data_IF_661451746755
#
_entry.id   IF_661451746755
#
_cell.length_a   1.000
_cell.length_b   1.000
_cell.length_c   1.000
_cell.angle_alpha   90.00
_cell.angle_beta   90.00
_cell.angle_gamma   90.00
#
_symmetry.space_group_name_H-M   'P 1'
#
loop_
_entity.id
_entity.type
_entity.pdbx_description
1 polymer ?
#
# COMPACT_ATOMS: atom_id res chain seq x y z
N UNK A 1 -13.77 3.16 20.02
CA UNK A 1 -12.85 4.48 19.75
C UNK A 1 -11.96 4.14 18.69
N UNK A 2 -11.66 4.89 18.20
CA UNK A 2 -11.59 6.37 17.77
C UNK A 2 -11.77 6.19 15.88
N UNK A 3 -12.72 6.66 14.99
CA UNK A 3 -12.83 6.34 13.42
C UNK A 3 -11.86 7.78 13.38
N UNK A 4 -10.68 8.03 13.92
CA UNK A 4 -10.07 9.24 13.38
C UNK A 4 -9.75 9.35 11.82
N UNK A 5 -10.96 9.35 10.95
CA UNK A 5 -10.17 10.09 9.61
C UNK A 5 -9.06 9.83 9.12
N UNK A 6 -8.55 8.84 8.35
CA UNK A 6 -7.59 8.88 7.64
C UNK A 6 -7.97 9.64 5.99
N UNK A 7 -8.77 10.78 6.17
CA UNK A 7 -9.56 11.40 4.91
C UNK A 7 -8.56 11.48 3.99
N UNK A 8 -7.38 11.84 4.66
CA UNK A 8 -6.11 11.91 3.44
C UNK A 8 -5.85 11.08 2.54
N UNK A 9 -6.27 9.49 2.84
CA UNK A 9 -5.66 8.74 2.02
C UNK A 9 -6.42 8.70 0.87
N UNK A 10 -7.73 9.60 0.30
CA UNK A 10 -8.26 9.76 -0.37
C UNK A 10 -7.51 10.43 -1.40
N UNK A 11 -6.87 11.44 -0.97
CA UNK A 11 -6.13 12.30 -1.89
C UNK A 11 -4.43 12.08 -1.80
N UNK A 12 -4.32 10.82 -1.43
CA UNK A 12 -2.87 10.29 -1.00
C UNK A 12 -2.20 9.94 -2.48
N UNK A 13 -0.72 10.40 -2.58
CA UNK A 13 -0.12 9.74 -3.97
C UNK A 13 0.62 8.00 -3.41
N UNK A 14 0.13 6.98 -4.10
CA UNK A 14 0.18 6.04 -4.00
C UNK A 14 1.85 5.49 -4.93
N UNK A 15 2.39 5.31 -3.94
CA UNK A 15 3.76 4.71 -4.64
C UNK A 15 4.03 2.96 -3.91
N UNK A 16 4.89 2.09 -4.84
CA UNK A 16 4.54 0.98 -4.32
C UNK A 16 6.58 0.58 -4.03
N UNK A 17 7.18 -0.36 -3.33
CA UNK A 17 8.31 -0.53 -3.22
C UNK A 17 8.37 -2.23 -2.87
N UNK A 18 9.17 -2.65 -3.94
CA UNK A 18 9.98 -3.94 -3.62
C UNK A 18 11.25 -3.98 -3.19
N UNK A 19 11.13 -5.04 -2.02
CA UNK A 19 12.17 -5.49 -1.21
C UNK A 19 12.45 -6.93 -0.76
N UNK A 20 13.47 -6.96 -1.18
CA UNK A 20 14.17 -8.71 -0.55
C UNK A 20 14.32 -8.83 0.91
N UNK A 21 13.47 -9.59 1.30
CA UNK A 21 13.66 -10.14 2.97
C UNK A 21 13.44 -11.78 2.73
N UNK A 22 14.32 -12.00 3.54
CA UNK A 22 15.02 -13.71 3.86
C UNK A 22 14.66 -14.61 2.21
N UNK A 23 15.16 -14.04 1.08
CA UNK A 23 14.79 -14.62 0.53
C UNK A 23 13.61 -14.72 -0.46
N UNK A 24 12.85 -13.81 -0.14
CA UNK A 24 11.47 -13.39 -0.93
C UNK A 24 11.43 -12.06 -1.40
N UNK A 25 10.62 -11.90 -2.15
CA UNK A 25 10.14 -10.44 -2.37
C UNK A 25 9.17 -9.79 -1.54
N UNK A 26 9.28 -8.87 -0.70
CA UNK A 26 8.45 -7.99 -0.10
C UNK A 26 7.62 -7.06 -0.73
N UNK A 27 6.17 -6.74 -1.14
CA UNK A 27 5.71 -5.67 -2.12
C UNK A 27 5.04 -4.71 -0.89
N UNK A 28 5.66 -3.54 -0.77
CA UNK A 28 4.74 -2.87 0.03
C UNK A 28 4.26 -1.68 -0.87
N UNK A 29 3.15 -0.95 -0.50
CA UNK A 29 2.40 0.08 -0.45
C UNK A 29 2.62 1.50 -0.05
N UNK A 30 3.16 2.82 -0.22
CA UNK A 30 3.49 4.04 0.44
C UNK A 30 2.31 4.99 -0.20
N UNK A 31 1.66 4.98 0.89
CA UNK A 31 0.84 6.77 0.89
C UNK A 31 1.20 7.75 1.48
N UNK A 32 1.54 8.39 0.42
CA UNK A 32 2.30 9.92 0.83
C UNK A 32 0.66 10.96 0.81
N UNK A 33 0.80 11.77 1.83
CA UNK A 33 -0.17 12.98 2.20
C UNK A 33 0.16 14.03 1.18
N UNK A 34 -0.99 14.29 0.39
CA UNK A 34 -0.17 15.23 -0.62
C UNK A 34 -0.39 16.56 -0.04
N UNK A 35 -0.83 16.42 1.08
CA UNK A 35 -0.83 18.13 2.21
C UNK A 35 -0.06 18.38 2.85
N UNK A 36 0.92 16.98 3.66
CA UNK A 36 1.59 17.31 4.49
C UNK A 36 2.83 15.51 3.75
N UNK A 37 3.38 15.97 3.01
CA UNK A 37 4.45 14.80 3.04
C UNK A 37 4.81 14.07 4.06
N UNK A 38 5.33 14.75 5.16
CA UNK A 38 5.56 14.09 6.30
C UNK A 38 4.65 13.18 6.97
N UNK A 39 4.04 12.93 6.71
CA UNK A 39 2.54 12.13 6.88
C UNK A 39 2.87 11.11 5.86
N UNK A 40 3.22 9.75 5.90
CA UNK A 40 3.49 8.59 5.13
C UNK A 40 2.93 7.33 5.96
N UNK A 41 2.62 6.97 5.05
CA UNK A 41 1.63 5.42 5.89
C UNK A 41 2.50 4.15 4.61
N UNK A 42 3.08 3.15 5.31
CA UNK A 42 3.60 2.40 4.68
C UNK A 42 2.69 0.64 5.28
N UNK A 43 2.52 -0.18 4.04
CA UNK A 43 1.26 -1.30 4.55
C UNK A 43 2.31 -2.56 3.73
N UNK A 44 2.73 -3.12 4.07
CA UNK A 44 3.53 -4.67 3.78
C UNK A 44 1.60 -5.47 2.91
N UNK A 45 2.17 -5.53 1.36
CA UNK A 45 0.50 -6.33 0.81
C UNK A 45 0.95 -7.52 0.50
N UNK A 46 2.35 -8.28 0.57
CA UNK A 46 2.74 -9.35 -0.21
C UNK A 46 4.01 -9.80 -0.15
N UNK A 47 4.20 -11.29 -0.21
CA UNK A 47 5.69 -11.60 -0.58
C UNK A 47 5.57 -12.23 -1.47
N UNK A 48 6.80 -12.63 -2.63
CA UNK A 48 6.66 -12.90 -3.57
C UNK A 48 7.98 -13.83 -3.90
N UNK A 49 8.02 -14.86 -4.45
CA UNK A 49 9.33 -16.15 -4.79
C UNK A 49 10.27 -15.30 -5.94
N UNK A 50 9.72 -14.32 -6.69
CA UNK A 50 10.60 -13.62 -7.56
C UNK A 50 10.62 -11.95 -7.55
N UNK A 51 11.21 -11.68 -8.07
CA UNK A 51 11.02 -9.86 -7.98
C UNK A 51 10.34 -9.48 -9.13
N UNK A 52 10.36 -9.60 -10.19
CA UNK A 52 8.97 -9.78 -11.37
C UNK A 52 7.70 -10.39 -11.18
N UNK A 53 7.36 -11.32 -10.16
CA UNK A 53 6.26 -11.38 -9.60
C UNK A 53 5.68 -10.18 -8.37
N UNK A 54 6.50 -10.02 -7.84
CA UNK A 54 6.72 -8.79 -6.73
C UNK A 54 5.97 -7.37 -7.35
N UNK A 55 6.73 -6.76 -8.60
CA UNK A 55 6.91 -6.12 -9.53
C UNK A 55 5.59 -5.86 -10.24
N UNK A 56 4.99 -6.79 -10.59
CA UNK A 56 3.87 -6.95 -11.77
C UNK A 56 2.28 -6.76 -10.75
N UNK A 57 2.82 -7.50 -9.64
CA UNK A 57 1.91 -7.12 -8.17
C UNK A 57 1.92 -5.84 -7.95
N UNK A 58 3.00 -5.30 -7.38
CA UNK A 58 3.08 -3.84 -6.94
C UNK A 58 2.50 -3.32 -7.75
N UNK A 59 2.56 -2.70 -9.19
CA UNK A 59 2.31 -2.20 -9.96
C UNK A 59 0.49 -2.09 -10.05
N UNK A 60 0.10 -3.43 -10.35
CA UNK A 60 -1.16 -3.86 -10.17
C UNK A 60 -1.96 -2.95 -9.09
N UNK A 61 -1.23 -3.39 -7.92
CA UNK A 61 -2.22 -2.71 -6.78
C UNK A 61 -1.68 -1.52 -6.87
N UNK A 62 -0.69 -0.66 -7.41
CA UNK A 62 -0.85 0.80 -7.17
C UNK A 62 -1.47 1.60 -7.82
N UNK A 63 -2.34 1.10 -9.51
CA UNK A 63 -2.86 1.30 -9.85
C UNK A 63 -4.38 1.07 -9.75
N UNK A 64 -4.70 0.35 -9.13
CA UNK A 64 -5.97 -0.11 -8.25
C UNK A 64 -6.14 0.83 -6.87
N UNK A 65 -5.20 1.00 -6.29
CA UNK A 65 -5.40 1.72 -4.77
C UNK A 65 -5.16 2.99 -5.55
N UNK A 66 -4.69 4.02 -6.62
CA UNK A 66 -5.12 5.35 -7.41
C UNK A 66 -5.92 5.27 -7.92
N UNK A 67 -7.37 4.17 -8.09
CA UNK A 67 -8.46 4.38 -9.20
C UNK A 67 -9.62 4.01 -7.74
N UNK A 68 -8.96 3.67 -6.32
CA UNK A 68 -10.33 3.62 -5.60
C UNK A 68 -10.31 4.58 -4.79
N UNK A 69 -11.16 5.54 -4.56
CA UNK A 69 -11.84 6.41 -3.90
C UNK A 69 -11.95 5.77 -2.83
N UNK A 70 -12.55 4.43 -1.93
CA UNK A 70 -12.70 3.83 -0.99
C UNK A 70 -11.49 3.33 -0.46
N UNK A 71 -10.67 3.34 -0.85
CA UNK A 71 -8.67 3.30 -0.41
C UNK A 71 -9.07 1.73 0.50
N UNK A 72 -9.07 0.18 0.13
CA UNK A 72 -8.74 -0.43 0.22
C UNK A 72 -9.14 -1.20 1.57
N UNK A 73 -10.37 -0.74 2.20
CA UNK A 73 -11.08 -1.23 3.13
C UNK A 73 -11.47 -2.98 3.42
N UNK A 74 -10.19 -3.36 3.11
CA UNK A 74 -9.51 -5.04 3.62
C UNK A 74 -8.81 -5.25 4.36
N UNK A 75 -9.10 -4.79 5.50
CA UNK A 75 -8.01 -5.19 6.97
C UNK A 75 -9.57 -5.62 8.35
N UNK A 76 -10.15 -5.91 8.36
CA UNK A 76 -10.55 -7.27 9.09
C UNK A 76 -9.96 -8.62 8.74
N UNK A 77 -8.66 -8.69 8.99
CA UNK A 77 -8.66 -10.58 9.58
C UNK A 77 -8.45 -10.64 10.91
N UNK A 78 -9.99 -10.58 11.22
CA UNK A 78 -9.92 -11.46 12.82
C UNK A 78 -11.22 -12.23 12.28
N UNK A 79 -11.27 -13.94 13.34
CA UNK A 79 -11.97 -14.70 13.65
C UNK A 79 -12.08 -15.30 12.07
#
# INVERSE_FOLDING_TARGET
>A
MTKQKNNWLLDSEVQYKVTPVKGRWEVSLIFINTKDPNQVLIKTIGDYRSERLAEIYGRSMQQTAAKDPRGSQKVDKDA
#
